data_IF_610991951808
#
_entry.id   IF_610991951808
#
_cell.length_a   1.000
_cell.length_b   1.000
_cell.length_c   1.000
_cell.angle_alpha   90.00
_cell.angle_beta   90.00
_cell.angle_gamma   90.00
#
_symmetry.space_group_name_H-M   'P 1'
#
loop_
_entity.id
_entity.type
_entity.pdbx_description
1 polymer ?
#
# COMPACT_ATOMS: atom_id res chain seq x y z
N UNK A 1 -8.83 11.16 25.64
CA UNK A 1 -8.89 10.57 24.79
C UNK A 1 -8.62 9.50 24.39
N UNK A 2 -8.87 8.29 25.03
CA UNK A 2 -8.46 6.69 24.33
C UNK A 2 -8.83 6.49 23.33
N UNK A 3 -7.84 6.31 22.12
CA UNK A 3 -8.41 6.20 21.16
C UNK A 3 -8.13 5.00 20.77
N UNK A 4 -9.44 4.11 20.78
CA UNK A 4 -9.65 3.11 20.38
C UNK A 4 -8.54 2.20 19.53
N UNK A 5 -7.98 1.37 19.86
CA UNK A 5 -6.87 0.46 18.69
C UNK A 5 -7.25 -0.44 17.98
N UNK A 6 -7.73 -0.56 17.30
CA UNK A 6 -8.68 -1.56 16.45
C UNK A 6 -7.85 -1.47 15.16
N UNK A 7 -6.62 -2.86 15.43
CA UNK A 7 -5.81 -3.08 14.24
C UNK A 7 -6.59 -3.66 13.19
N UNK A 8 -7.94 -4.11 13.05
CA UNK A 8 -8.07 -4.51 11.73
C UNK A 8 -8.39 -2.58 11.07
N UNK A 9 -8.73 -1.32 11.74
CA UNK A 9 -9.02 0.15 11.38
C UNK A 9 -7.09 0.31 10.89
N UNK A 10 -6.37 -0.21 11.69
CA UNK A 10 -4.70 0.11 11.45
C UNK A 10 -4.50 -0.66 10.24
N UNK A 11 -4.43 -1.75 10.16
CA UNK A 11 -4.14 -1.92 8.98
C UNK A 11 -4.78 -1.66 7.63
N UNK A 12 -6.22 -1.88 7.70
CA UNK A 12 -6.72 -1.10 6.59
C UNK A 12 -6.25 0.34 6.84
N UNK A 13 -5.73 0.87 7.26
CA UNK A 13 -5.35 2.20 7.10
C UNK A 13 -3.92 2.50 6.84
N UNK A 14 -3.24 1.74 6.46
CA UNK A 14 -1.70 1.09 6.07
C UNK A 14 -2.21 1.03 4.62
N UNK A 15 -3.01 0.01 4.56
CA UNK A 15 -3.73 -0.77 3.09
C UNK A 15 -3.84 0.68 2.09
N UNK A 16 -4.75 1.48 2.58
CA UNK A 16 -5.17 2.41 1.93
C UNK A 16 -4.67 3.67 1.83
N UNK A 17 -3.61 4.08 3.08
CA UNK A 17 -2.93 5.16 2.45
C UNK A 17 -1.90 4.81 0.97
N UNK A 18 -1.19 3.80 1.20
CA UNK A 18 -0.94 3.35 -0.14
C UNK A 18 -1.60 3.10 -1.24
N UNK A 19 -2.81 3.27 -1.28
CA UNK A 19 -4.10 2.77 -2.11
C UNK A 19 -4.33 4.39 -2.52
N UNK A 20 -4.20 5.62 -1.43
CA UNK A 20 -4.21 6.66 -1.82
C UNK A 20 -3.03 7.56 -2.99
N UNK A 21 -1.91 7.26 -2.69
CA UNK A 21 -0.42 6.97 -2.81
C UNK A 21 -0.90 6.98 -4.36
N UNK A 22 -1.03 5.41 -4.75
CA UNK A 22 -0.89 4.76 -5.93
C UNK A 22 -1.93 5.72 -7.05
N UNK A 23 -3.54 6.09 -6.31
CA UNK A 23 -4.39 6.99 -6.71
C UNK A 23 -3.95 8.47 -7.57
N UNK A 24 -3.67 8.84 -6.72
CA UNK A 24 -2.80 9.99 -6.68
C UNK A 24 -1.53 10.17 -7.82
N UNK A 25 -0.64 9.07 -7.83
CA UNK A 25 0.12 9.32 -8.77
C UNK A 25 -0.80 8.89 -10.45
N UNK A 26 -1.70 7.84 -10.34
CA UNK A 26 -2.42 7.56 -11.57
C UNK A 26 -2.68 9.29 -11.87
N UNK A 27 -3.81 9.80 -10.71
CA UNK A 27 -4.52 11.14 -11.18
C UNK A 27 -3.64 12.04 -11.76
N UNK A 28 -2.13 11.73 -11.22
CA UNK A 28 -1.64 13.06 -11.47
C UNK A 28 -0.88 12.73 -12.84
N UNK A 29 -0.34 11.99 -13.46
CA UNK A 29 0.06 10.87 -14.37
C UNK A 29 -0.55 11.18 -15.49
N UNK A 30 -2.03 10.46 -15.32
CA UNK A 30 -2.71 10.11 -15.96
C UNK A 30 -4.10 10.85 -16.49
N UNK A 31 -5.09 11.13 -15.39
CA UNK A 31 -6.23 12.22 -15.42
C UNK A 31 -5.83 13.33 -15.60
N UNK A 32 -4.82 13.86 -15.22
CA UNK A 32 -4.46 15.57 -15.40
C UNK A 32 -4.30 16.01 -16.68
N UNK A 33 -3.06 14.94 -17.19
CA UNK A 33 -2.52 15.22 -18.61
C UNK A 33 -3.26 14.97 -19.88
N UNK A 34 -4.44 14.06 -19.76
CA UNK A 34 -5.65 13.39 -20.29
C UNK A 34 -6.75 14.31 -20.28
N UNK A 35 -7.11 14.55 -19.62
CA UNK A 35 -8.48 15.36 -19.31
C UNK A 35 -8.40 17.25 -19.29
N UNK A 36 -7.62 17.31 -18.77
CA UNK A 36 -7.32 18.95 -18.27
C UNK A 36 -6.26 19.49 -18.70
N UNK A 37 -5.56 18.91 -19.69
CA UNK A 37 -4.44 19.55 -20.68
C UNK A 37 -4.66 19.44 -21.93
N UNK A 38 -4.37 20.39 -22.71
CA UNK A 38 -4.40 20.89 -23.99
C UNK A 38 -2.73 19.76 -24.50
N UNK A 39 -3.10 19.58 -26.00
CA UNK A 39 -2.13 18.49 -26.84
C UNK A 39 -0.71 19.07 -26.29
N UNK A 40 -0.01 20.23 -26.68
CA UNK A 40 1.14 21.29 -26.47
C UNK A 40 1.33 20.96 -25.16
N UNK A 41 0.28 21.66 -24.04
CA UNK A 41 0.63 21.58 -22.52
C UNK A 41 1.13 20.14 -21.81
N UNK A 42 0.19 19.21 -22.55
CA UNK A 42 0.56 17.62 -22.02
C UNK A 42 1.66 17.22 -22.41
N UNK A 43 2.34 17.36 -23.51
CA UNK A 43 3.79 16.79 -23.51
C UNK A 43 5.13 17.37 -22.66
N UNK A 44 5.09 19.13 -22.52
CA UNK A 44 5.57 19.70 -21.06
C UNK A 44 4.99 19.04 -20.10
N UNK A 45 4.32 19.10 -19.69
CA UNK A 45 3.99 18.64 -18.22
C UNK A 45 4.56 17.03 -18.26
N UNK A 46 4.47 16.05 -18.59
CA UNK A 46 4.78 15.26 -18.84
C UNK A 46 6.14 14.95 -18.72
N UNK A 47 6.89 15.30 -19.49
CA UNK A 47 8.31 15.77 -19.61
C UNK A 47 9.13 16.26 -18.39
N UNK A 48 8.52 17.26 -17.59
CA UNK A 48 9.01 17.74 -16.60
C UNK A 48 8.22 16.98 -15.09
N UNK A 49 7.30 16.32 -15.03
CA UNK A 49 6.41 15.78 -13.72
C UNK A 49 6.52 14.75 -13.98
N UNK A 50 6.57 13.58 -15.35
CA UNK A 50 6.17 12.20 -14.72
C UNK A 50 7.22 11.55 -13.78
N UNK A 51 9.02 11.80 -14.15
CA UNK A 51 9.47 11.21 -13.46
C UNK A 51 9.93 11.29 -11.45
N UNK A 52 9.47 12.85 -11.40
CA UNK A 52 9.19 13.12 -9.96
C UNK A 52 7.69 12.60 -9.59
N UNK A 53 6.89 12.43 -10.09
CA UNK A 53 5.48 11.85 -9.59
C UNK A 53 5.82 10.71 -9.75
N UNK A 54 5.93 9.58 -10.84
CA UNK A 54 6.34 8.71 -10.63
C UNK A 54 7.29 7.74 -9.52
N UNK A 55 8.44 8.30 -9.31
CA UNK A 55 9.33 8.72 -8.31
C UNK A 55 8.68 8.55 -6.72
N UNK A 56 8.23 9.66 -6.56
CA UNK A 56 7.53 9.64 -5.04
C UNK A 56 6.50 8.67 -4.88
N UNK A 57 5.28 8.58 -5.43
CA UNK A 57 4.21 8.20 -5.49
C UNK A 57 4.63 6.94 -5.57
N UNK A 58 5.18 6.18 -6.33
CA UNK A 58 5.66 4.79 -6.52
C UNK A 58 6.78 4.29 -4.94
N UNK A 59 7.88 5.65 -4.59
CA UNK A 59 8.29 5.39 -3.31
C UNK A 59 7.34 5.32 -1.92
N UNK A 60 6.21 6.14 -2.35
CA UNK A 60 4.87 6.10 -0.99
C UNK A 60 4.16 4.56 -1.29
N UNK A 61 3.90 3.95 -1.97
CA UNK A 61 3.26 3.09 -2.23
C UNK A 61 3.75 1.94 -2.02
N UNK A 62 4.69 1.72 -2.73
CA UNK A 62 5.95 0.17 -2.62
C UNK A 62 6.97 0.63 -1.80
N UNK A 63 7.34 1.51 -0.93
CA UNK A 63 8.61 1.37 0.21
C UNK A 63 7.98 1.77 1.50
N UNK A 64 7.35 2.98 1.39
CA UNK A 64 7.17 3.56 2.60
C UNK A 64 5.37 3.26 3.09
N UNK A 65 4.71 2.53 2.14
CA UNK A 65 3.53 1.63 3.02
C UNK A 65 3.92 -0.25 3.28
N UNK A 66 5.06 -0.46 2.57
CA UNK A 66 5.98 -1.96 3.17
C UNK A 66 6.38 -1.78 4.78
N UNK A 67 6.82 -0.11 4.87
CA UNK A 67 7.66 -0.19 6.06
C UNK A 67 6.98 0.53 6.80
N UNK A 68 5.72 0.77 6.91
CA UNK A 68 4.44 1.21 7.89
C UNK A 68 3.73 0.09 8.12
N UNK A 69 3.28 -0.51 7.17
CA UNK A 69 3.03 -1.90 7.62
C UNK A 69 3.55 -2.66 8.75
N UNK A 70 4.89 -2.49 8.62
CA UNK A 70 5.92 -3.43 9.49
C UNK A 70 6.04 -3.07 10.47
N UNK A 71 6.29 -1.06 10.78
CA UNK A 71 6.27 -0.60 12.39
C UNK A 71 5.44 -0.76 13.08
N UNK A 72 4.11 -0.74 11.94
CA UNK A 72 2.57 -0.59 12.58
C UNK A 72 2.21 -1.83 13.44
N UNK A 73 2.39 -3.24 12.97
CA UNK A 73 2.44 -4.38 13.27
C UNK A 73 3.17 -4.48 14.72
N UNK A 74 4.79 -4.40 14.63
CA UNK A 74 5.19 -4.64 15.79
C UNK A 74 4.73 -3.54 16.61
N UNK A 75 4.89 -2.25 16.63
CA UNK A 75 3.98 -1.47 17.73
C UNK A 75 2.84 -2.33 17.75
N UNK A 76 2.10 -3.10 17.18
CA UNK A 76 0.48 -3.19 17.81
C UNK A 76 0.52 -4.72 18.51
N UNK A 77 1.73 -5.41 18.33
CA UNK A 77 1.97 -6.66 19.04
C UNK A 77 2.60 -6.40 20.41
N UNK A 78 4.00 -5.87 20.29
CA UNK A 78 4.95 -4.93 21.33
C UNK A 78 4.40 -3.76 22.52
N UNK A 79 3.80 -2.93 21.55
CA UNK A 79 3.48 -2.02 22.65
C UNK A 79 1.99 -2.01 23.48
N UNK A 80 0.86 -2.31 22.07
CA UNK A 80 -0.32 -2.73 22.44
C UNK A 80 -0.77 -3.94 22.90
N UNK A 81 -0.08 -4.86 23.38
CA UNK A 81 -0.19 -6.21 23.43
C UNK A 81 -1.46 -6.60 23.05
N UNK A 82 -1.53 -6.56 21.93
CA UNK A 82 -2.74 -7.05 21.47
C UNK A 82 -2.31 -8.62 20.11
N UNK A 83 -3.39 -9.73 20.66
CA UNK A 83 -3.02 -10.84 20.31
C UNK A 83 -2.25 -10.50 18.44
N UNK A 84 -2.02 -11.75 17.93
CA UNK A 84 -1.07 -11.68 16.99
C UNK A 84 -2.37 -11.76 15.82
N UNK A 85 -3.04 -12.74 16.12
CA UNK A 85 -3.71 -13.17 15.04
C UNK A 85 -4.95 -11.95 15.13
N UNK A 86 -5.55 -11.42 15.46
CA UNK A 86 -5.68 -9.87 15.57
C UNK A 86 -5.40 -8.79 14.44
N UNK A 87 -3.99 -8.65 14.76
CA UNK A 87 -2.93 -8.07 13.99
C UNK A 87 -3.14 -8.32 12.94
N UNK A 88 -2.51 -9.64 12.42
CA UNK A 88 -2.88 -10.43 11.27
C UNK A 88 -3.97 -10.37 10.12
N UNK A 89 -4.89 -10.47 11.00
CA UNK A 89 -6.19 -10.38 10.60
C UNK A 89 -6.49 -8.68 9.57
N UNK A 90 -6.16 -7.70 10.05
CA UNK A 90 -6.13 -6.72 9.94
C UNK A 90 -5.45 -6.33 8.83
N UNK A 91 -4.37 -6.68 8.99
CA UNK A 91 -3.19 -6.68 7.19
C UNK A 91 -3.62 -7.60 6.61
N UNK A 92 -4.05 -8.59 6.50
CA UNK A 92 -4.47 -9.29 5.75
C UNK A 92 -5.66 -8.57 4.66
N UNK A 93 -6.53 -7.75 5.35
CA UNK A 93 -7.88 -7.15 4.81
C UNK A 93 -7.21 -5.95 4.36
N UNK A 94 -6.10 -5.29 4.66
CA UNK A 94 -5.41 -4.11 4.24
C UNK A 94 -4.57 -4.09 3.22
N UNK A 95 -4.25 -5.49 3.44
CA UNK A 95 -2.88 -5.61 2.09
C UNK A 95 -3.65 -6.22 0.83
N UNK A 96 -4.51 -6.93 1.16
CA UNK A 96 -5.63 -7.37 -0.08
C UNK A 96 -6.13 -6.17 -0.71
N UNK A 97 -7.18 -5.34 0.17
CA UNK A 97 -7.31 -4.32 -0.22
C UNK A 97 -6.39 -3.11 -1.21
N UNK A 98 -5.09 -3.10 -0.92
CA UNK A 98 -4.33 -2.21 -1.45
C UNK A 98 -3.98 -3.17 -2.60
N UNK A 99 -3.70 -4.48 -2.53
CA UNK A 99 -3.40 -5.32 -4.05
C UNK A 99 -4.22 -5.53 -5.08
N UNK A 100 -5.51 -5.18 -4.55
CA UNK A 100 -6.63 -5.43 -5.37
C UNK A 100 -6.86 -3.91 -6.37
N UNK A 101 -6.67 -2.77 -5.34
CA UNK A 101 -7.15 -1.54 -5.75
C UNK A 101 -5.88 -1.11 -6.31
N UNK A 102 -4.70 -1.16 -6.62
CA UNK A 102 -3.57 -0.88 -7.24
C UNK A 102 -3.75 -1.31 -9.03
N UNK A 103 -3.78 -3.08 -8.65
CA UNK A 103 -4.31 -3.81 -10.38
C UNK A 103 -5.84 -3.34 -10.38
N UNK A 104 -6.64 -3.20 -10.14
CA UNK A 104 -7.82 -2.68 -11.04
C UNK A 104 -7.56 -1.23 -11.60
N UNK A 105 -6.86 -0.68 -10.80
CA UNK A 105 -5.89 1.16 -11.29
C UNK A 105 -5.79 0.95 -12.52
N UNK A 106 -4.45 -0.28 -12.60
CA UNK A 106 -3.76 -0.34 -13.42
C UNK A 106 -4.37 -1.20 -14.83
N UNK A 107 -5.64 -1.70 -14.44
CA UNK A 107 -6.09 -2.44 -15.55
C UNK A 107 -7.18 -1.28 -16.44
N UNK A 108 -7.09 -0.50 -15.28
CA UNK A 108 -8.46 0.56 -16.10
C UNK A 108 -7.41 1.91 -17.24
N UNK A 109 -6.45 1.77 -16.47
CA UNK A 109 -5.71 2.91 -17.39
C UNK A 109 -4.54 2.30 -18.35
N UNK A 110 -4.76 1.19 -18.38
CA UNK A 110 -3.72 0.15 -19.34
C UNK A 110 -4.68 0.42 -20.52
N UNK A 111 -4.35 0.75 -21.68
CA UNK A 111 -5.26 0.91 -23.32
C UNK A 111 -5.72 -0.55 -23.48
N UNK A 112 -6.18 -0.95 -23.87
CA UNK A 112 -7.15 -2.08 -23.82
C UNK A 112 -6.33 -3.41 -25.00
N UNK A 113 -5.73 -2.83 -25.59
CA UNK A 113 -4.48 -3.73 -26.59
C UNK A 113 -3.55 -3.63 -26.10
N UNK A 114 -3.46 -3.44 -24.68
CA UNK A 114 -2.07 -3.76 -24.02
C UNK A 114 -2.41 -4.17 -22.58
N UNK A 115 -3.77 -4.81 -22.18
CA UNK A 115 -3.86 -5.68 -21.35
C UNK A 115 -3.36 -6.70 -21.43
N UNK A 116 -3.12 -7.15 -20.05
CA UNK A 116 -2.66 -8.58 -20.10
C UNK A 116 -3.87 -9.41 -19.86
N UNK A 117 -3.12 -10.72 -19.58
CA UNK A 117 -4.18 -11.80 -19.44
C UNK A 117 -4.82 -11.68 -18.19
N UNK A 118 -6.27 -12.04 -17.70
CA UNK A 118 -6.76 -12.07 -16.42
C UNK A 118 -5.74 -12.64 -15.48
N UNK A 119 -5.14 -13.75 -16.04
CA UNK A 119 -4.20 -14.39 -14.62
C UNK A 119 -3.12 -13.77 -14.13
N UNK A 120 -2.43 -13.16 -15.66
CA UNK A 120 -1.54 -11.73 -15.18
C UNK A 120 -1.86 -10.72 -14.04
N UNK A 121 -3.03 -10.15 -14.12
CA UNK A 121 -3.66 -9.64 -12.94
C UNK A 121 -3.72 -10.00 -11.81
N UNK A 122 -4.52 -11.58 -11.75
CA UNK A 122 -4.34 -11.94 -10.42
C UNK A 122 -2.93 -12.21 -10.15
N UNK A 123 -2.05 -12.91 -10.71
CA UNK A 123 -0.67 -12.72 -10.18
C UNK A 123 -0.58 -11.33 -9.85
N UNK A 124 -0.29 -10.23 -10.45
CA UNK A 124 -0.26 -9.08 -9.98
C UNK A 124 -0.86 -8.32 -8.73
N UNK A 125 -1.85 -8.68 -8.39
CA UNK A 125 -2.57 -8.75 -7.27
C UNK A 125 -2.11 -9.24 -6.21
N UNK A 126 -1.84 -10.56 -6.19
CA UNK A 126 -0.57 -11.42 -5.18
C UNK A 126 0.77 -10.69 -4.96
N UNK A 127 1.15 -9.91 -5.57
CA UNK A 127 2.57 -9.85 -5.60
C UNK A 127 2.39 -8.48 -4.91
N UNK A 128 1.23 -7.45 -5.40
CA UNK A 128 0.99 -6.20 -4.68
C UNK A 128 0.72 -6.57 -3.03
N UNK A 129 -0.34 -7.55 -2.86
CA UNK A 129 -0.75 -7.85 -1.59
C UNK A 129 0.42 -8.42 -0.90
N UNK A 130 1.47 -9.34 -1.13
CA UNK A 130 3.03 -9.76 -0.54
C UNK A 130 3.59 -8.46 0.07
N UNK A 131 3.30 -7.64 -1.14
CA UNK A 131 4.46 -5.99 -0.72
C UNK A 131 4.05 -5.52 0.99
N UNK A 132 3.11 -5.71 0.89
CA UNK A 132 2.15 -4.98 2.24
C UNK A 132 2.28 -6.34 3.67
N UNK A 133 1.59 -6.75 3.33
CA UNK A 133 1.60 -8.17 3.54
C UNK A 133 3.01 -8.91 4.61
N UNK A 134 3.45 -9.19 3.44
CA UNK A 134 5.13 -9.97 4.39
C UNK A 134 5.79 -8.97 5.27
N UNK A 135 5.51 -7.42 4.60
CA UNK A 135 6.56 -6.75 5.93
C UNK A 135 5.63 -6.41 7.37
N UNK A 136 4.35 -6.74 7.09
CA UNK A 136 3.34 -6.78 8.39
C UNK A 136 3.74 -8.08 9.37
N UNK A 137 4.25 -9.39 8.38
CA UNK A 137 4.08 -10.34 9.58
C UNK A 137 5.86 -10.12 9.94
N UNK A 138 6.43 -9.73 9.41
CA UNK A 138 8.16 -8.88 9.99
C UNK A 138 7.93 -8.12 10.84
N UNK A 139 7.23 -7.48 10.80
CA UNK A 139 6.73 -6.69 11.98
C UNK A 139 6.38 -7.12 13.27
N UNK A 140 4.91 -8.08 12.89
CA UNK A 140 4.62 -8.69 14.33
C UNK A 140 5.67 -9.67 14.47
N UNK A 141 6.09 -10.40 14.03
CA UNK A 141 7.80 -11.31 14.66
C UNK A 141 8.53 -10.39 15.78
N UNK A 142 8.79 -9.64 15.50
CA UNK A 142 9.86 -8.40 16.03
C UNK A 142 9.32 -8.07 17.48
N UNK A 143 7.55 -7.68 17.11
CA UNK A 143 6.58 -7.20 18.25
C UNK A 143 6.54 -8.35 19.51
N UNK A 144 6.27 -9.64 18.50
CA UNK A 144 6.73 -11.09 20.02
C UNK A 144 7.85 -11.04 20.44
N UNK A 145 8.80 -11.32 19.66
CA UNK A 145 9.82 -11.03 20.08
C UNK A 145 10.37 -10.38 21.53
N UNK A 146 10.37 -8.96 21.12
CA UNK A 146 10.47 -7.94 22.25
C UNK A 146 9.28 -7.61 23.15
N UNK A 147 8.31 -8.62 22.92
CA UNK A 147 7.69 -9.05 24.01
C UNK A 147 7.88 -9.86 25.11
N UNK A 148 8.52 -11.03 24.38
CA UNK A 148 8.88 -12.18 25.36
C UNK A 148 9.80 -11.28 26.26
N UNK A 149 10.86 -10.62 25.55
CA UNK A 149 12.17 -10.10 26.15
C UNK A 149 11.53 -9.28 27.38
N UNK A 150 10.63 -8.64 27.48
CA UNK A 150 10.24 -7.63 28.30
C UNK A 150 9.64 -8.74 29.83
N UNK A 151 9.00 -9.94 29.28
CA UNK A 151 8.47 -10.42 30.44
C UNK A 151 9.52 -11.65 31.37
N UNK A 152 10.54 -11.14 30.48
CA UNK A 152 12.01 -12.05 31.70
C UNK A 152 12.51 -11.12 32.10
N UNK A 153 12.24 -9.95 32.74
CA UNK A 153 12.74 -8.52 33.26
C UNK A 153 12.01 -8.24 34.68
#
# INVERSE_FOLDING_TARGET
MTVTRNPVRLGVGVGGFGVLAHLTTVFLVFTIPHHLLGEETRSTYLQNWFDPITTVGGGLAFYVTPVLAALVAAYLVWNAGLAVENVLVGFVVGSLAFGLAVTLTNWVVTAPALRQSAAEYAIQAGRHTVRVFGPALVGVLVGQFLGEGRNLR
#
